data_IF_471132590639
#
_entry.id   IF_471132590639
#
_cell.length_a   1.000
_cell.length_b   1.000
_cell.length_c   1.000
_cell.angle_alpha   90.00
_cell.angle_beta   90.00
_cell.angle_gamma   90.00
#
_symmetry.space_group_name_H-M   'P 1'
#
loop_
_entity.id
_entity.type
_entity.pdbx_description
1 polymer ?
#
# COMPACT_ATOMS: atom_id res chain seq x y z
N UNK A 1 -13.09 -2.57 -1.57
CA UNK A 1 -11.61 -2.52 -1.03
C UNK A 1 -11.01 -3.84 -1.25
N UNK A 2 -10.01 -3.70 -1.56
CA UNK A 2 -9.14 -5.18 -2.09
C UNK A 2 -8.52 -5.46 -0.14
N UNK A 3 -8.36 -6.93 -0.17
CA UNK A 3 -7.99 -7.64 0.97
C UNK A 3 -6.56 -6.84 1.61
N UNK A 4 -5.93 -6.51 0.28
CA UNK A 4 -4.30 -6.00 0.74
C UNK A 4 -4.73 -4.57 1.74
N UNK A 5 -5.20 -3.66 1.43
CA UNK A 5 -5.89 -2.56 2.68
C UNK A 5 -6.27 -2.62 3.65
N UNK A 6 -6.86 -3.78 3.74
CA UNK A 6 -6.88 -4.55 5.50
C UNK A 6 -5.59 -5.16 5.71
N UNK A 7 -5.29 -6.07 5.04
CA UNK A 7 -3.47 -6.11 5.80
C UNK A 7 -2.94 -5.16 5.98
N UNK A 8 -2.67 -3.93 5.02
CA UNK A 8 -1.95 -3.02 5.61
C UNK A 8 -1.76 -2.42 6.88
N UNK A 9 -3.17 -1.94 6.81
CA UNK A 9 -3.64 -1.39 8.22
C UNK A 9 -3.73 -2.52 9.37
N UNK A 10 -3.44 -3.36 8.92
CA UNK A 10 -3.60 -3.94 10.09
C UNK A 10 -1.94 -4.64 11.00
N UNK A 11 -0.81 -3.81 9.71
CA UNK A 11 0.44 -4.42 9.92
C UNK A 11 1.05 -3.05 10.80
N UNK A 12 0.17 -1.68 9.70
CA UNK A 12 0.68 -0.53 10.04
C UNK A 12 0.54 -0.70 12.15
N UNK A 13 -1.34 -1.07 12.61
CA UNK A 13 -1.51 -0.89 13.81
C UNK A 13 -0.23 -1.67 14.61
N UNK A 14 0.13 -2.86 13.64
CA UNK A 14 0.84 -3.47 14.48
C UNK A 14 2.07 -2.61 14.56
N UNK A 15 3.00 -2.46 13.98
CA UNK A 15 4.37 -1.70 14.42
C UNK A 15 3.99 -0.50 15.23
N UNK A 16 2.93 0.36 15.02
CA UNK A 16 2.51 1.17 16.19
C UNK A 16 2.04 0.48 17.61
N UNK A 17 2.37 -0.58 17.79
CA UNK A 17 1.77 -1.62 19.03
C UNK A 17 0.82 -0.89 19.51
N UNK A 18 -0.02 -1.08 18.27
CA UNK A 18 -1.92 -0.58 19.05
C UNK A 18 -2.22 -2.37 18.67
N UNK A 19 -3.92 -2.36 19.68
CA UNK A 19 -4.54 -3.18 20.09
C UNK A 19 -5.03 -4.01 18.20
N UNK A 20 -4.74 -5.05 17.58
CA UNK A 20 -5.65 -5.72 16.13
C UNK A 20 -6.73 -6.12 16.83
N UNK A 21 -8.08 -5.10 16.32
CA UNK A 21 -9.51 -4.92 16.92
C UNK A 21 -10.09 -4.62 15.57
N UNK A 22 -10.99 -5.40 15.13
CA UNK A 22 -12.12 -5.10 13.58
C UNK A 22 -12.34 -3.74 14.16
N UNK A 23 -12.37 -3.28 14.78
CA UNK A 23 -13.09 -1.63 15.93
C UNK A 23 -11.63 -0.90 14.88
N UNK A 24 -10.69 -1.14 15.50
CA UNK A 24 -9.34 -0.41 15.16
C UNK A 24 -9.12 -0.24 13.97
N UNK A 25 -9.08 -1.52 13.15
CA UNK A 25 -8.68 -1.72 11.69
C UNK A 25 -9.86 -1.14 10.80
N UNK A 26 -11.37 -1.27 11.43
CA UNK A 26 -12.42 -0.42 10.27
C UNK A 26 -11.92 1.05 10.33
N UNK A 27 -11.81 1.75 12.16
CA UNK A 27 -11.57 3.15 11.99
C UNK A 27 -10.01 3.55 11.11
N UNK A 28 -9.77 2.74 10.54
CA UNK A 28 -8.46 3.36 9.68
C UNK A 28 -8.79 3.21 8.75
N UNK A 29 -9.70 2.43 7.89
CA UNK A 29 -10.56 2.27 6.92
C UNK A 29 -11.06 3.16 6.07
N UNK A 30 -11.73 4.32 6.70
CA UNK A 30 -12.51 5.75 6.40
C UNK A 30 -13.67 5.22 5.16
N UNK A 31 -14.25 4.05 4.73
CA UNK A 31 -14.71 3.85 3.71
C UNK A 31 -15.52 2.26 4.29
N UNK A 32 -16.65 1.94 3.13
CA UNK A 32 -17.18 0.79 2.95
C UNK A 32 -16.45 -0.79 2.99
N UNK A 33 -16.19 -1.35 4.32
CA UNK A 33 -15.05 -2.78 4.22
C UNK A 33 -16.64 -3.93 4.54
N UNK A 34 -16.21 -5.02 3.50
CA UNK A 34 -16.65 -6.29 4.21
C UNK A 34 -15.96 -6.86 5.16
N UNK A 35 -17.01 -6.60 6.18
CA UNK A 35 -16.90 -7.09 7.68
C UNK A 35 -16.87 -8.44 7.58
N UNK A 36 -16.80 -9.73 7.03
CA UNK A 36 -16.93 -11.20 7.01
C UNK A 36 -15.45 -10.93 6.68
N UNK A 37 -14.64 -10.37 5.99
CA UNK A 37 -13.77 -10.64 5.61
C UNK A 37 -12.38 -10.07 6.57
N UNK A 38 -12.50 -8.81 6.91
CA UNK A 38 -12.34 -7.77 7.99
C UNK A 38 -12.23 -8.70 9.36
N UNK A 39 -13.42 -9.33 9.87
CA UNK A 39 -13.06 -10.31 11.28
C UNK A 39 -12.34 -11.32 10.59
N UNK A 40 -12.27 -12.18 9.83
CA UNK A 40 -11.55 -13.41 8.97
C UNK A 40 -10.04 -12.94 9.29
N UNK A 41 -9.31 -11.45 8.85
CA UNK A 41 -8.16 -11.43 8.57
C UNK A 41 -7.54 -11.00 10.53
N UNK A 42 -8.51 -10.49 11.05
CA UNK A 42 -8.08 -10.39 12.25
C UNK A 42 -8.27 -10.75 13.12
N UNK A 43 -8.98 -12.01 13.14
CA UNK A 43 -8.86 -13.50 13.57
C UNK A 43 -7.93 -14.26 13.48
N UNK A 44 -7.68 -14.46 11.97
CA UNK A 44 -6.41 -15.17 11.48
C UNK A 44 -4.98 -14.31 12.49
N UNK A 45 -4.98 -12.86 12.09
CA UNK A 45 -3.87 -12.55 12.80
C UNK A 45 -3.53 -12.93 14.73
N UNK A 46 -4.24 -12.97 15.09
CA UNK A 46 -4.44 -13.24 16.58
C UNK A 46 -4.03 -14.79 16.73
N UNK A 47 -4.42 -15.42 15.71
CA UNK A 47 -4.36 -16.98 16.23
C UNK A 47 -2.93 -17.27 15.46
N UNK A 48 -2.35 -16.55 14.82
CA UNK A 48 -1.16 -17.12 14.37
C UNK A 48 -0.50 -16.04 12.97
N UNK A 49 0.20 -14.91 14.63
CA UNK A 49 0.99 -14.23 13.52
C UNK A 49 1.83 -13.89 12.54
N UNK A 50 2.63 -14.81 12.98
CA UNK A 50 3.84 -15.44 12.02
C UNK A 50 3.71 -15.19 10.58
N UNK A 51 2.64 -16.20 9.87
CA UNK A 51 2.31 -16.52 8.23
C UNK A 51 1.53 -15.65 8.15
N UNK A 52 1.16 -14.43 8.75
CA UNK A 52 0.35 -13.05 8.46
C UNK A 52 1.20 -11.97 8.68
N UNK A 53 2.15 -11.72 8.99
CA UNK A 53 3.36 -10.80 9.14
C UNK A 53 4.33 -11.19 7.75
N UNK A 54 4.52 -12.07 7.73
CA UNK A 54 5.13 -12.64 6.38
C UNK A 54 4.80 -12.19 5.27
N UNK A 55 3.46 -12.50 5.18
CA UNK A 55 2.48 -11.84 3.77
C UNK A 55 2.33 -10.26 3.72
N UNK A 56 2.39 -9.60 5.16
CA UNK A 56 2.67 -8.54 4.83
C UNK A 56 3.62 -7.67 4.59
N UNK A 57 4.80 -8.55 5.13
CA UNK A 57 6.04 -7.67 4.86
C UNK A 57 6.41 -7.82 3.44
N UNK A 58 5.86 -9.13 2.93
CA UNK A 58 6.19 -9.08 1.22
C UNK A 58 5.49 -8.51 0.30
N UNK A 59 4.21 -7.90 0.75
CA UNK A 59 3.63 -7.01 0.13
C UNK A 59 3.91 -5.30 0.57
N UNK A 60 4.40 -5.08 1.37
CA UNK A 60 4.97 -3.93 1.55
C UNK A 60 6.61 -3.51 0.81
N UNK A 61 6.78 -4.70 0.91
CA UNK A 61 7.98 -4.23 -0.32
C UNK A 61 7.78 -4.43 -1.65
N UNK A 62 6.72 -5.00 -2.00
CA UNK A 62 6.16 -5.21 -3.77
C UNK A 62 5.60 -3.70 -3.86
N UNK A 63 4.91 -3.20 -2.83
CA UNK A 63 4.48 -1.88 -2.74
C UNK A 63 5.64 -0.72 -3.03
N UNK A 64 6.26 -0.65 -2.18
CA UNK A 64 7.34 -0.17 -2.44
C UNK A 64 8.42 0.11 -3.65
N UNK A 65 8.66 -1.22 -4.13
CA UNK A 65 8.86 -1.54 -5.14
C UNK A 65 7.95 -1.13 -6.53
N UNK A 66 7.34 -0.99 -6.52
CA UNK A 66 6.05 -0.25 -6.97
C UNK A 66 6.22 1.17 -7.40
N UNK A 67 6.18 2.16 -6.38
CA UNK A 67 6.29 3.16 -5.96
C UNK A 67 8.04 4.07 -6.84
N UNK A 68 9.01 3.02 -6.44
CA UNK A 68 10.03 3.24 -6.63
C UNK A 68 10.45 3.31 -8.56
N UNK A 69 9.53 2.67 -9.13
CA UNK A 69 9.59 2.12 -10.46
C UNK A 69 8.38 3.14 -11.08
N UNK A 70 7.28 3.69 -10.21
CA UNK A 70 6.86 5.18 -10.94
C UNK A 70 7.28 6.41 -10.81
N UNK A 71 8.38 6.53 -9.74
CA UNK A 71 9.40 7.55 -9.72
C UNK A 71 10.18 7.58 -10.43
N UNK A 72 10.57 6.55 -10.98
CA UNK A 72 11.95 7.02 -11.85
C UNK A 72 11.18 6.88 -13.70
N UNK A 73 10.01 6.41 -13.59
CA UNK A 73 8.90 6.62 -14.89
C UNK A 73 8.64 7.69 -15.30
N UNK A 74 8.06 8.36 -14.13
CA UNK A 74 7.96 10.24 -14.04
C UNK A 74 9.46 10.80 -14.28
N UNK A 75 10.67 10.50 -13.65
CA UNK A 75 11.72 11.38 -14.23
C UNK A 75 11.87 11.03 -15.28
N UNK A 76 11.76 10.23 -16.09
CA UNK A 76 12.39 9.84 -17.93
C UNK A 76 11.35 10.66 -18.23
N UNK A 77 10.31 10.43 -17.67
CA UNK A 77 8.85 11.05 -18.96
C UNK A 77 9.04 12.74 -18.89
N UNK A 78 9.27 13.27 -17.37
CA UNK A 78 9.88 15.07 -17.59
C UNK A 78 10.84 15.09 -18.20
N UNK A 79 12.36 14.29 -18.41
CA UNK A 79 13.08 14.31 -19.21
C UNK A 79 12.48 14.50 -20.79
N UNK A 80 11.70 13.81 -20.85
CA UNK A 80 12.21 13.43 -22.25
C UNK A 80 11.02 14.68 -22.60
N UNK A 81 10.21 15.18 -21.91
CA UNK A 81 9.02 16.52 -22.04
C UNK A 81 10.16 17.40 -22.21
N UNK A 82 11.13 17.79 -21.58
CA UNK A 82 11.55 18.70 -21.43
C UNK A 82 12.62 18.88 -22.90
N UNK A 83 12.93 17.38 -23.25
CA UNK A 83 14.07 17.57 -24.74
C UNK A 83 12.90 18.17 -25.07
N UNK A 84 11.69 17.67 -25.70
CA UNK A 84 10.92 17.65 -26.47
C UNK A 84 10.76 19.61 -27.08
N UNK A 85 10.08 20.03 -25.74
CA UNK A 85 10.01 20.96 -25.83
C UNK A 85 11.06 22.31 -26.36
N UNK A 86 12.45 21.64 -25.78
CA UNK A 86 13.08 22.64 -26.54
C UNK A 86 13.71 22.50 -28.06
N UNK A 87 13.25 21.04 -28.46
CA UNK A 87 13.33 20.88 -30.19
C UNK A 87 12.52 21.72 -30.62
N UNK A 88 11.17 22.03 -29.83
CA UNK A 88 10.45 22.47 -30.65
C UNK A 88 9.98 24.32 -30.61
N UNK A 89 10.38 24.41 -29.55
CA UNK A 89 11.42 26.13 -29.53
C UNK A 89 12.66 26.11 -30.31
N UNK A 90 13.25 25.30 -30.91
CA UNK A 90 14.59 25.27 -31.96
C UNK A 90 13.67 25.41 -33.26
N UNK A 91 13.05 25.15 -33.62
CA UNK A 91 12.03 24.96 -34.78
C UNK A 91 11.41 26.26 -34.53
N UNK A 92 10.64 27.01 -33.46
CA UNK A 92 9.82 27.96 -33.69
C UNK A 92 10.62 29.74 -34.24
#
# INVERSE_FOLDING_TARGET
MSEQVILDTIARLADEGKPITTAAVKARLNRRVNMAQLIQLVGQYKHAPQPLAQRISASIEQESTAEARLVERIATLEEKVARLERQLAALS
#
